data_IF_293640846081
#
_entry.id   IF_293640846081
#
_cell.length_a   1.000
_cell.length_b   1.000
_cell.length_c   1.000
_cell.angle_alpha   90.00
_cell.angle_beta   90.00
_cell.angle_gamma   90.00
#
_symmetry.space_group_name_H-M   'P 1'
#
loop_
_entity.id
_entity.type
_entity.pdbx_description
1 polymer ?
#
# COMPACT_ATOMS: atom_id res chain seq x y z
N UNK A 1 -9.52 -2.01 -18.59
CA UNK A 1 -9.25 -1.51 -16.67
C UNK A 1 -8.05 -1.95 -16.20
N UNK A 2 -7.47 -0.93 -15.77
CA UNK A 2 -6.28 -1.80 -14.82
C UNK A 2 -6.85 -2.20 -14.05
N UNK A 3 -5.85 -3.42 -13.12
CA UNK A 3 -6.02 -4.00 -11.97
C UNK A 3 -5.07 -3.45 -11.04
N UNK A 4 -5.03 -3.02 -10.20
CA UNK A 4 -3.93 -3.13 -9.17
C UNK A 4 -3.25 -3.76 -8.90
N UNK A 5 -1.83 -3.72 -8.80
CA UNK A 5 -0.70 -5.12 -8.40
C UNK A 5 -0.90 -4.96 -6.81
N UNK A 6 -0.20 -6.13 -6.18
CA UNK A 6 -0.21 -6.25 -5.06
C UNK A 6 0.70 -5.08 -4.37
N UNK A 7 1.62 -5.00 -5.08
CA UNK A 7 2.49 -3.71 -5.00
C UNK A 7 2.49 -2.36 -5.10
N UNK A 8 1.16 -2.10 -5.77
CA UNK A 8 0.05 -0.88 -5.87
C UNK A 8 -0.54 -1.22 -4.15
N UNK A 9 -0.92 -1.71 -4.24
CA UNK A 9 -2.38 -2.02 -3.01
C UNK A 9 -1.28 -1.59 -1.83
N UNK A 10 -0.09 -2.72 -1.56
CA UNK A 10 0.70 -2.35 -0.48
C UNK A 10 1.55 -0.64 -0.38
N UNK A 11 1.42 0.01 -1.01
CA UNK A 11 1.84 1.35 -1.54
C UNK A 11 0.83 2.21 -0.82
N UNK A 12 0.13 1.78 -1.12
CA UNK A 12 -1.24 3.04 -0.95
C UNK A 12 -1.82 2.57 0.44
N UNK A 13 -1.49 1.48 1.53
CA UNK A 13 -1.80 1.32 2.73
C UNK A 13 -1.11 1.81 3.40
N UNK A 14 0.02 1.71 3.12
CA UNK A 14 1.38 2.55 3.79
C UNK A 14 1.48 4.08 3.29
N UNK A 15 0.81 4.77 2.58
CA UNK A 15 0.65 5.89 2.23
C UNK A 15 -0.25 6.53 3.09
N UNK A 16 -1.31 5.87 2.98
CA UNK A 16 -2.25 6.08 3.98
C UNK A 16 -2.36 6.03 5.34
N UNK A 17 -1.34 5.18 5.93
CA UNK A 17 -0.80 4.75 7.16
C UNK A 17 0.27 5.91 7.63
N UNK A 18 0.52 6.60 7.01
CA UNK A 18 1.76 7.87 7.14
C UNK A 18 0.90 8.90 8.08
N UNK A 19 2.00 9.78 8.71
CA UNK A 19 1.35 10.81 9.42
C UNK A 19 1.01 10.70 10.68
N UNK A 20 -0.37 10.53 10.70
CA UNK A 20 -1.19 10.06 12.04
C UNK A 20 -2.06 8.71 12.41
N UNK A 21 -1.35 7.84 10.70
CA UNK A 21 -1.86 6.76 10.81
C UNK A 21 -3.45 6.78 9.71
N UNK A 22 -3.96 5.75 10.02
CA UNK A 22 -5.43 5.59 9.47
C UNK A 22 -6.17 4.10 9.88
N UNK A 23 -7.40 4.20 10.09
CA UNK A 23 -8.28 3.15 10.49
C UNK A 23 -8.50 2.19 9.25
N UNK A 24 -8.75 0.74 9.50
CA UNK A 24 -9.62 0.18 9.00
C UNK A 24 -10.22 0.46 8.04
N UNK A 25 -11.39 1.07 8.40
CA UNK A 25 -12.25 1.45 8.03
C UNK A 25 -12.05 2.25 6.22
N UNK A 26 -11.06 3.44 7.32
CA UNK A 26 -10.51 4.41 6.15
C UNK A 26 -9.69 3.71 4.96
N UNK A 27 -8.90 2.84 5.42
CA UNK A 27 -7.93 2.13 4.35
C UNK A 27 -8.48 1.31 3.30
N UNK A 28 -10.20 0.50 3.60
CA UNK A 28 -11.18 -0.36 3.34
C UNK A 28 -11.22 1.11 1.98
N UNK A 29 -11.93 1.62 2.64
CA UNK A 29 -12.69 2.92 1.49
C UNK A 29 -11.23 3.68 0.70
N UNK A 30 -10.39 4.09 0.97
CA UNK A 30 -9.48 5.41 0.34
C UNK A 30 -9.14 4.17 -0.80
N UNK A 31 -8.50 2.87 -0.33
CA UNK A 31 -7.78 1.96 -1.28
C UNK A 31 -8.44 1.02 -2.22
N UNK A 32 -9.94 1.17 -1.53
CA UNK A 32 -10.85 0.32 -2.38
C UNK A 32 -10.95 -1.38 -2.05
N UNK A 33 -10.05 -1.78 -1.83
CA UNK A 33 -10.64 -3.32 -0.66
C UNK A 33 -11.55 -3.41 0.22
N UNK A 34 -12.18 -4.74 0.20
CA UNK A 34 -13.17 -5.60 0.45
C UNK A 34 -12.02 -6.05 1.97
N UNK A 35 -13.30 -5.73 3.20
CA UNK A 35 -12.77 -6.05 4.37
C UNK A 35 -11.57 -7.05 4.60
N UNK A 36 -11.98 -8.44 4.00
CA UNK A 36 -11.12 -9.41 4.19
C UNK A 36 -9.84 -9.61 3.40
N UNK A 37 -9.45 -8.71 2.24
CA UNK A 37 -8.28 -8.42 1.40
C UNK A 37 -7.75 -7.27 2.46
N UNK A 38 -8.65 -6.43 2.95
CA UNK A 38 -7.42 -5.01 3.80
C UNK A 38 -7.06 -6.15 4.85
N UNK A 39 -7.96 -6.70 5.61
CA UNK A 39 -7.06 -7.46 7.09
C UNK A 39 -6.03 -8.01 6.53
N UNK A 40 -6.50 -8.97 5.67
CA UNK A 40 -5.18 -9.72 5.20
C UNK A 40 -3.46 -8.86 4.63
N UNK A 41 -3.59 -7.57 4.26
CA UNK A 41 -2.80 -6.64 3.82
C UNK A 41 -2.57 -6.15 4.87
N UNK A 42 -3.08 -6.25 6.26
CA UNK A 42 -2.73 -5.19 6.94
C UNK A 42 -1.81 -5.96 8.33
N UNK A 43 -2.63 -7.29 8.57
CA UNK A 43 -2.21 -8.29 9.29
C UNK A 43 -0.52 -8.78 8.46
N UNK A 44 -0.44 -8.65 7.18
CA UNK A 44 0.66 -8.65 7.13
C UNK A 44 2.23 -8.01 7.68
N UNK A 45 1.23 -6.93 7.08
CA UNK A 45 2.04 -5.46 7.16
C UNK A 45 2.90 -5.53 8.30
N UNK A 46 1.47 -5.52 9.66
CA UNK A 46 2.03 -5.68 10.90
C UNK A 46 2.90 -6.28 11.23
N UNK A 47 2.44 -7.78 10.95
CA UNK A 47 3.90 -8.93 11.25
C UNK A 47 5.21 -8.55 10.98
N UNK A 48 4.96 -8.19 9.80
CA UNK A 48 6.86 -8.02 8.88
C UNK A 48 7.12 -6.55 9.60
N UNK A 49 6.55 -5.65 10.37
CA UNK A 49 7.17 -4.24 11.73
C UNK A 49 6.93 -3.46 10.53
N UNK A 50 5.81 -3.14 9.23
CA UNK A 50 6.37 -2.10 8.62
C UNK A 50 5.00 -1.44 8.64
N UNK A 51 3.86 -1.69 9.65
CA UNK A 51 2.72 -1.19 10.35
C UNK A 51 2.94 -1.45 11.59
N UNK A 52 2.19 -0.55 12.38
CA UNK A 52 1.96 -0.58 14.06
C UNK A 52 0.70 -0.19 14.30
N UNK A 53 0.03 -1.32 14.77
CA UNK A 53 -1.37 -0.97 15.09
C UNK A 53 -1.68 -0.14 17.04
N UNK A 54 -1.81 1.22 16.57
CA UNK A 54 -2.12 1.54 18.22
C UNK A 54 -3.77 1.67 18.12
N UNK A 55 -4.17 1.10 19.09
CA UNK A 55 -5.63 1.13 19.23
C UNK A 55 -6.50 0.33 18.08
N UNK A 56 -7.29 1.97 17.39
CA UNK A 56 -8.06 1.03 16.51
C UNK A 56 -7.29 1.85 14.74
N UNK A 57 -6.31 2.40 15.06
CA UNK A 57 -5.44 2.96 14.04
C UNK A 57 -4.15 2.16 13.49
N UNK A 58 -3.67 1.85 12.88
CA UNK A 58 -2.65 1.93 11.95
C UNK A 58 -1.50 2.72 11.72
N UNK A 59 -0.71 2.74 12.04
CA UNK A 59 0.92 3.96 11.57
C UNK A 59 1.86 3.17 11.00
N UNK A 60 2.44 3.82 10.31
CA UNK A 60 3.57 3.30 9.43
C UNK A 60 4.69 3.91 10.47
N UNK A 61 5.63 2.39 10.20
CA UNK A 61 7.30 2.47 10.98
C UNK A 61 8.23 3.22 10.12
N UNK A 62 9.41 3.32 11.10
CA UNK A 62 10.53 3.64 9.92
C UNK A 62 10.75 2.43 8.61
N UNK A 63 10.50 1.24 9.68
CA UNK A 63 11.16 0.31 8.17
C UNK A 63 9.79 0.46 7.38
N UNK A 64 8.33 0.84 7.19
CA UNK A 64 7.65 0.86 6.39
C UNK A 64 7.88 1.80 5.47
N UNK A 65 8.02 2.93 6.12
CA UNK A 65 8.68 4.14 5.58
C UNK A 65 9.66 3.48 4.08
N UNK A 66 10.75 3.01 4.93
CA UNK A 66 11.41 2.78 3.76
C UNK A 66 10.96 1.81 2.93
N UNK A 67 10.14 0.89 2.83
CA UNK A 67 9.95 0.06 1.90
C UNK A 67 8.73 1.03 0.84
N UNK A 68 8.20 1.78 1.38
CA UNK A 68 6.91 2.84 1.08
C UNK A 68 7.82 3.61 -0.38
N UNK A 69 9.01 3.83 0.13
CA UNK A 69 10.42 4.28 -1.17
C UNK A 69 10.20 3.37 -2.16
N UNK A 70 10.79 2.31 -1.86
CA UNK A 70 11.31 1.44 -2.73
C UNK A 70 10.11 0.72 -3.34
N UNK A 71 8.98 0.81 -2.61
CA UNK A 71 7.42 0.24 -3.52
C UNK A 71 7.44 1.60 -4.55
N UNK A 72 7.59 2.20 -4.14
CA UNK A 72 7.04 3.81 -5.17
C UNK A 72 8.10 3.76 -6.16
N UNK A 73 9.69 3.54 -5.87
CA UNK A 73 10.38 3.22 -7.18
C UNK A 73 9.80 2.67 -7.71
N UNK A 74 9.60 1.49 -7.64
CA UNK A 74 9.43 -0.05 -8.45
C UNK A 74 8.25 -0.27 -9.01
N UNK A 75 6.79 0.66 -8.24
CA UNK A 75 5.81 1.11 -9.24
C UNK A 75 6.31 1.73 -10.47
N UNK A 76 6.58 2.70 -10.34
CA UNK A 76 7.29 3.98 -11.13
C UNK A 76 7.96 3.22 -12.47
N UNK A 77 8.62 2.46 -11.86
CA UNK A 77 9.83 1.80 -12.96
C UNK A 77 8.79 0.88 -13.99
N UNK A 78 7.90 0.15 -12.90
CA UNK A 78 6.61 -0.71 -13.93
C UNK A 78 5.15 0.05 -14.76
N UNK A 79 5.30 1.03 -14.00
CA UNK A 79 4.43 2.14 -14.98
C UNK A 79 4.85 2.91 -16.01
N UNK A 80 6.32 2.72 -16.23
CA UNK A 80 7.43 3.50 -17.04
C UNK A 80 7.15 2.37 -18.48
N UNK A 81 7.26 1.30 -18.06
CA UNK A 81 7.79 -0.32 -18.74
C UNK A 81 5.83 -0.09 -19.91
N UNK A 82 4.61 0.04 -18.96
CA UNK A 82 3.66 -0.83 -19.25
C UNK A 82 3.54 1.01 -20.04
N UNK A 83 3.64 2.04 -20.44
CA UNK A 83 3.30 3.20 -21.02
C UNK A 83 4.02 2.89 -22.12
N UNK A 84 5.59 2.56 -22.11
CA UNK A 84 6.65 2.09 -23.19
C UNK A 84 5.46 1.24 -23.79
N UNK A 85 5.26 0.31 -23.26
CA UNK A 85 4.45 -1.25 -24.15
C UNK A 85 3.37 -0.65 -25.03
N UNK A 86 2.66 0.41 -23.96
CA UNK A 86 1.17 0.95 -24.51
C UNK A 86 1.73 1.69 -25.98
N UNK A 87 2.45 2.72 -26.15
CA UNK A 87 2.65 3.58 -26.64
C UNK A 87 3.54 2.71 -28.13
N UNK A 88 3.75 1.34 -28.04
CA UNK A 88 3.77 0.51 -29.17
C UNK A 88 2.87 -0.28 -30.31
N UNK A 89 1.92 -0.13 -29.46
CA UNK A 89 0.40 -0.61 -29.89
C UNK A 89 -0.17 0.43 -30.58
#
# INVERSE_FOLDING_TARGET
MARRTRLEVLSSILEICGGEGASKTRIVYQVNLNFKNARAYLNWLTDKGYLVKEGKMYKITPAGKEMLLNLNEICGILNIEEHITEDKV
#
